data_IF_782758409756
#
_entry.id   IF_782758409756
#
_cell.length_a   1.000
_cell.length_b   1.000
_cell.length_c   1.000
_cell.angle_alpha   90.00
_cell.angle_beta   90.00
_cell.angle_gamma   90.00
#
_symmetry.space_group_name_H-M   'P 1'
#
loop_
_entity.id
_entity.type
_entity.pdbx_description
1 polymer ?
#
# COMPACT_ATOMS: atom_id res chain seq x y z
N UNK A 1 -13.20 15.70 24.12
CA UNK A 1 -12.07 14.35 24.07
C UNK A 1 -11.46 13.93 25.18
N UNK A 2 -10.79 14.80 25.50
CA UNK A 2 -9.54 13.65 26.80
C UNK A 2 -10.64 13.68 28.09
N UNK A 3 -11.64 14.54 28.19
CA UNK A 3 -12.35 14.11 29.31
C UNK A 3 -13.46 13.77 29.10
N UNK A 4 -14.66 13.57 27.86
CA UNK A 4 -15.63 12.50 27.61
C UNK A 4 -15.57 11.33 27.30
N UNK A 5 -13.68 11.34 27.11
CA UNK A 5 -13.12 9.87 26.66
C UNK A 5 -13.11 9.16 28.43
N UNK A 6 -12.62 10.30 29.07
CA UNK A 6 -11.64 8.95 30.81
C UNK A 6 -13.53 9.32 31.52
N UNK A 7 -15.08 10.11 31.12
CA UNK A 7 -16.08 9.50 31.93
C UNK A 7 -16.80 7.98 31.28
N UNK A 8 -16.18 7.75 30.04
CA UNK A 8 -16.76 6.70 29.39
C UNK A 8 -15.93 5.05 29.74
N UNK A 9 -16.38 4.73 30.38
CA UNK A 9 -15.70 3.27 30.67
C UNK A 9 -15.55 2.15 30.18
N UNK A 10 -15.94 2.54 28.36
CA UNK A 10 -15.86 1.26 27.92
C UNK A 10 -15.34 1.62 26.67
N UNK A 11 -14.46 1.81 26.60
CA UNK A 11 -13.15 1.94 25.02
C UNK A 11 -11.86 1.44 25.45
N UNK A 12 -11.64 -0.03 25.56
CA UNK A 12 -10.45 -0.43 26.04
C UNK A 12 -9.36 0.12 25.45
N UNK A 13 -9.45 0.40 24.08
CA UNK A 13 -8.20 1.32 23.52
C UNK A 13 -8.37 2.65 22.97
N UNK A 14 -8.01 3.77 21.72
CA UNK A 14 -7.94 4.96 21.25
C UNK A 14 -8.96 4.82 20.52
N UNK A 15 -9.83 5.85 20.75
CA UNK A 15 -10.88 5.92 19.74
C UNK A 15 -10.28 6.56 18.52
N UNK A 16 -10.95 6.32 17.46
CA UNK A 16 -10.90 6.53 15.85
C UNK A 16 -10.58 7.70 15.73
N UNK A 17 -11.29 8.41 16.27
CA UNK A 17 -11.17 9.91 16.35
C UNK A 17 -9.69 10.91 16.93
N UNK A 18 -9.37 10.20 17.98
CA UNK A 18 -8.09 10.53 18.67
C UNK A 18 -7.30 10.16 17.96
N UNK A 19 -6.72 8.51 17.53
CA UNK A 19 -5.79 8.19 16.72
C UNK A 19 -5.88 8.94 15.30
N UNK A 20 -7.24 9.24 14.53
CA UNK A 20 -6.85 10.13 13.27
C UNK A 20 -6.09 11.31 13.30
N UNK A 21 -6.69 12.22 14.67
CA UNK A 21 -5.86 13.70 14.59
C UNK A 21 -4.55 13.41 15.58
N UNK A 22 -3.90 12.25 16.43
CA UNK A 22 -2.68 11.91 16.39
C UNK A 22 -1.54 11.61 14.88
N UNK A 23 -2.74 11.13 14.31
CA UNK A 23 -2.29 10.92 12.35
C UNK A 23 -1.47 12.10 11.74
N UNK A 24 -2.81 13.02 12.15
CA UNK A 24 -2.88 14.51 11.23
C UNK A 24 -1.35 14.83 12.17
N UNK A 25 -1.28 14.63 12.97
CA UNK A 25 -0.19 15.92 13.95
C UNK A 25 1.38 15.31 13.54
N UNK A 26 1.27 13.70 13.08
CA UNK A 26 2.45 12.95 12.54
C UNK A 26 2.74 13.61 11.01
N UNK A 27 1.74 13.34 10.52
CA UNK A 27 1.99 14.23 8.88
C UNK A 27 2.35 15.61 8.90
N UNK A 28 1.68 16.08 9.95
CA UNK A 28 1.88 17.67 9.94
C UNK A 28 3.35 17.98 10.32
N UNK A 29 4.45 17.32 10.92
CA UNK A 29 5.36 17.17 11.22
C UNK A 29 5.07 18.89 12.75
N UNK A 30 4.32 19.05 12.68
CA UNK A 30 4.20 20.30 13.88
C UNK A 30 4.40 19.22 15.00
N UNK A 31 5.18 20.53 15.82
CA UNK A 31 5.62 20.09 17.10
C UNK A 31 4.43 20.29 18.42
N UNK A 32 3.99 19.63 18.67
CA UNK A 32 3.16 19.68 19.86
C UNK A 32 3.61 20.65 21.03
N UNK A 33 2.57 22.06 20.98
CA UNK A 33 3.26 22.80 22.36
C UNK A 33 3.68 22.11 23.51
N UNK A 34 5.10 22.33 24.11
CA UNK A 34 5.51 21.67 25.49
C UNK A 34 5.09 22.33 26.38
N UNK A 35 4.68 21.14 27.07
CA UNK A 35 3.90 21.97 28.70
C UNK A 35 2.39 22.04 28.53
N UNK A 36 1.99 22.39 29.61
CA UNK A 36 0.01 22.60 29.74
C UNK A 36 -0.49 21.14 29.48
N UNK A 37 -1.80 21.22 29.53
CA UNK A 37 -2.78 20.29 28.90
C UNK A 37 -3.23 19.90 27.66
N UNK A 38 -2.07 20.29 26.53
CA UNK A 38 -2.33 19.86 24.86
C UNK A 38 -0.98 18.75 25.00
N UNK A 39 0.05 19.07 25.56
CA UNK A 39 1.06 18.24 26.03
C UNK A 39 0.53 16.71 26.91
N UNK A 40 -0.05 17.04 27.52
CA UNK A 40 -0.89 15.69 28.77
C UNK A 40 -1.72 14.94 27.85
N UNK A 41 -2.37 15.45 27.29
CA UNK A 41 -3.74 14.94 26.30
C UNK A 41 -2.81 13.90 25.51
N UNK A 42 -1.72 14.74 24.45
CA UNK A 42 -1.24 14.11 23.68
C UNK A 42 -0.20 13.03 23.77
N UNK A 43 0.61 12.82 25.00
CA UNK A 43 1.02 11.58 25.78
C UNK A 43 0.28 10.52 26.44
N UNK A 44 -0.88 10.98 26.85
CA UNK A 44 -2.21 10.37 26.95
C UNK A 44 -2.75 9.23 25.78
N UNK A 45 -2.70 10.16 24.65
CA UNK A 45 -3.79 9.47 23.71
C UNK A 45 -2.16 8.55 22.79
N UNK A 46 -1.03 9.39 23.04
CA UNK A 46 0.07 8.01 22.29
C UNK A 46 0.21 6.95 23.36
N UNK A 47 -0.11 7.29 24.56
CA UNK A 47 -0.33 5.81 25.24
C UNK A 47 -1.14 4.64 25.24
N UNK A 48 -2.27 5.69 24.83
CA UNK A 48 -3.25 4.27 24.60
C UNK A 48 -3.22 3.78 23.51
N UNK A 49 -2.81 4.57 22.09
CA UNK A 49 -2.58 3.95 20.87
C UNK A 49 -1.59 2.99 21.15
N UNK A 50 -0.59 2.64 21.36
CA UNK A 50 0.38 1.47 22.02
C UNK A 50 -0.07 0.38 22.35
N UNK A 51 -0.42 0.67 23.53
CA UNK A 51 -1.82 -0.07 24.74
C UNK A 51 -2.93 -1.00 23.67
N UNK A 52 -3.22 -0.33 22.27
CA UNK A 52 -4.46 -0.72 22.07
C UNK A 52 -3.88 -2.24 20.38
N UNK A 53 -2.46 -2.38 20.42
CA UNK A 53 -2.20 -3.16 19.53
C UNK A 53 -3.57 -4.23 19.27
N UNK A 54 -3.93 -5.36 20.16
CA UNK A 54 -4.76 -6.66 19.92
C UNK A 54 -5.90 -5.44 20.05
N UNK A 55 -6.80 -4.70 19.56
CA UNK A 55 -8.31 -4.09 19.41
C UNK A 55 -8.08 -3.79 17.99
N UNK A 56 -7.42 -2.78 17.68
CA UNK A 56 -7.44 -2.13 16.08
C UNK A 56 -7.64 -3.17 15.09
N UNK A 57 -8.46 -2.21 14.14
CA UNK A 57 -8.16 -2.89 12.78
C UNK A 57 -6.51 -2.85 12.04
N UNK A 58 -6.80 -3.17 10.58
CA UNK A 58 -5.54 -3.41 9.95
C UNK A 58 -5.14 -1.71 9.67
N UNK A 59 -6.17 -0.58 9.18
CA UNK A 59 -6.23 0.50 9.21
C UNK A 59 -5.33 1.19 10.31
N UNK A 60 -6.14 1.15 11.70
CA UNK A 60 -6.00 1.51 12.96
C UNK A 60 -4.55 1.55 13.43
N UNK A 61 -3.74 -0.32 13.02
CA UNK A 61 -2.77 -0.76 12.93
C UNK A 61 -1.44 0.51 12.52
N UNK A 62 -1.88 0.37 11.31
CA UNK A 62 -1.26 1.21 10.19
C UNK A 62 -0.85 2.64 10.49
N UNK A 63 -2.29 3.46 10.90
CA UNK A 63 -1.96 4.58 11.41
C UNK A 63 -1.36 4.83 13.17
N UNK A 64 -0.96 3.59 13.61
CA UNK A 64 -0.55 4.15 15.19
C UNK A 64 0.99 3.46 14.69
N UNK A 65 1.37 2.90 13.55
CA UNK A 65 2.33 2.37 13.47
C UNK A 65 3.54 4.16 13.08
N UNK A 66 3.08 4.57 11.88
CA UNK A 66 3.25 6.27 11.74
C UNK A 66 3.16 6.89 13.11
N UNK A 67 2.28 6.93 13.61
CA UNK A 67 2.47 7.60 14.65
C UNK A 67 3.65 7.70 15.59
N UNK A 68 3.53 5.98 16.16
CA UNK A 68 4.25 5.89 17.33
C UNK A 68 5.80 5.85 16.56
N UNK A 69 5.91 6.09 15.28
CA UNK A 69 7.37 6.05 14.52
C UNK A 69 7.81 7.20 14.37
N UNK A 70 6.92 8.29 14.52
CA UNK A 70 6.92 9.21 14.01
C UNK A 70 6.87 10.28 15.49
N UNK A 71 6.40 9.74 16.53
CA UNK A 71 6.49 9.89 18.02
C UNK A 71 7.88 9.85 18.26
N UNK A 72 9.09 8.79 17.78
CA UNK A 72 9.97 8.22 18.06
C UNK A 72 9.85 7.19 19.03
N UNK A 73 8.76 6.34 19.00
CA UNK A 73 8.29 5.05 19.98
C UNK A 73 8.79 3.93 18.94
N UNK A 74 10.17 4.03 18.24
CA UNK A 74 10.34 2.76 17.58
C UNK A 74 10.08 1.30 17.62
N UNK A 75 10.25 0.82 18.66
CA UNK A 75 9.96 -0.20 19.30
C UNK A 75 8.47 -0.81 19.13
N UNK A 76 7.43 0.31 19.31
CA UNK A 76 6.10 -0.12 19.32
C UNK A 76 5.59 -0.14 18.10
N UNK A 77 5.82 0.78 17.55
CA UNK A 77 5.77 0.91 15.49
C UNK A 77 5.77 0.08 15.28
N UNK A 78 7.71 -0.84 15.54
CA UNK A 78 7.47 -2.58 15.17
C UNK A 78 6.89 -3.30 15.62
N UNK A 79 6.47 -3.21 16.67
CA UNK A 79 5.50 -4.90 17.51
C UNK A 79 3.92 -4.31 16.70
N UNK A 80 3.53 -3.00 15.83
CA UNK A 80 2.13 -2.60 15.18
C UNK A 80 2.62 -3.24 13.59
N UNK A 81 3.54 -2.95 13.36
CA UNK A 81 4.34 -3.86 11.57
C UNK A 81 4.71 -5.02 11.92
N UNK A 82 4.82 -5.77 12.94
CA UNK A 82 4.99 -7.26 12.90
C UNK A 82 3.75 -7.59 13.11
N UNK A 83 2.79 -7.10 13.73
CA UNK A 83 1.43 -7.58 13.35
C UNK A 83 0.69 -7.41 12.27
N UNK A 84 0.96 -6.71 11.65
CA UNK A 84 0.40 -6.18 10.07
C UNK A 84 0.79 -7.19 9.30
N UNK A 85 2.11 -7.81 9.34
CA UNK A 85 2.69 -8.77 8.40
C UNK A 85 2.27 -9.93 8.71
N UNK A 86 1.74 -10.34 9.97
CA UNK A 86 1.28 -11.66 10.36
C UNK A 86 -0.25 -11.63 10.00
N UNK A 87 -0.83 -10.69 10.08
CA UNK A 87 -1.75 -10.82 8.74
C UNK A 87 -1.96 -10.90 7.01
N UNK A 88 -0.87 -11.04 7.04
CA UNK A 88 -0.20 -10.76 5.51
C UNK A 88 -0.20 -11.90 4.97
N UNK A 89 -1.07 -12.14 3.62
CA UNK A 89 -0.64 -13.16 2.15
C UNK A 89 0.17 -12.93 1.92
N UNK A 90 1.44 -13.59 1.05
CA UNK A 90 2.28 -13.15 0.24
C UNK A 90 2.37 -14.18 -1.06
N UNK A 91 2.46 -14.35 -2.32
CA UNK A 91 2.21 -15.20 -3.45
C UNK A 91 3.22 -14.68 -4.35
N UNK A 92 3.89 -15.61 -4.97
CA UNK A 92 4.57 -15.03 -6.31
C UNK A 92 4.06 -14.16 -7.33
N UNK A 93 2.54 -15.08 -7.22
CA UNK A 93 1.78 -14.05 -8.79
C UNK A 93 1.03 -12.74 -8.03
N UNK A 94 0.49 -12.90 -6.80
CA UNK A 94 -0.53 -11.74 -6.42
C UNK A 94 0.51 -10.67 -5.50
N UNK A 95 1.91 -11.05 -5.23
CA UNK A 95 2.52 -10.19 -4.36
C UNK A 95 1.43 -10.11 -2.78
N UNK A 96 1.78 -9.05 -2.17
CA UNK A 96 1.63 -9.04 -0.84
C UNK A 96 0.50 -8.58 -0.29
N UNK A 97 -0.73 -9.20 -0.24
CA UNK A 97 -2.14 -8.43 0.25
C UNK A 97 -2.62 -9.24 1.36
N UNK A 98 -3.59 -8.56 1.96
CA UNK A 98 -4.68 -8.77 2.76
C UNK A 98 -5.95 -9.77 2.37
N UNK A 99 -6.33 -11.02 3.08
CA UNK A 99 -7.91 -11.69 2.72
C UNK A 99 -8.37 -10.56 3.85
N UNK A 100 -9.25 -9.96 3.06
CA UNK A 100 -10.11 -9.16 3.19
C UNK A 100 -11.56 -10.21 3.51
N UNK A 101 -11.71 -10.71 4.58
CA UNK A 101 -13.35 -11.02 4.35
C UNK A 101 -14.12 -10.25 4.39
N UNK A 102 -15.39 -10.83 3.49
CA UNK A 102 -16.35 -10.45 3.04
C UNK A 102 -17.32 -9.99 4.20
N UNK A 103 -17.11 -9.43 5.47
CA UNK A 103 -18.29 -9.12 6.19
C UNK A 103 -18.96 -7.82 5.73
N UNK A 104 -20.44 -7.78 5.35
CA UNK A 104 -21.10 -7.20 4.46
C UNK A 104 -21.60 -5.70 5.12
N UNK A 105 -21.11 -5.31 6.34
CA UNK A 105 -21.65 -4.17 7.15
C UNK A 105 -20.55 -2.97 7.17
N UNK A 106 -19.57 -2.85 7.08
CA UNK A 106 -18.41 -1.97 7.02
C UNK A 106 -17.64 -1.01 6.02
N UNK A 107 -18.59 -0.16 6.14
CA UNK A 107 -18.16 0.80 4.81
C UNK A 107 -16.74 1.46 5.01
N UNK A 108 -16.01 0.83 6.03
CA UNK A 108 -14.82 0.41 5.94
C UNK A 108 -14.36 -0.30 5.20
N UNK A 109 -14.49 -0.89 4.87
CA UNK A 109 -14.26 -1.88 3.65
C UNK A 109 -13.38 -2.06 2.30
N UNK A 110 -12.38 -0.16 2.34
CA UNK A 110 -11.91 0.26 1.36
C UNK A 110 -10.50 -0.52 1.43
N UNK A 111 -10.66 -2.27 0.25
CA UNK A 111 -9.47 -2.97 0.25
C UNK A 111 -7.96 -2.25 0.02
N UNK A 112 -8.45 -0.90 -0.93
CA UNK A 112 -7.36 -0.46 -1.24
C UNK A 112 -6.87 0.50 -0.95
N UNK A 113 -7.43 1.54 0.44
CA UNK A 113 -6.74 2.78 1.07
C UNK A 113 -6.19 2.09 2.39
N UNK A 114 -6.77 1.06 2.73
CA UNK A 114 -6.39 -0.13 3.79
C UNK A 114 -5.33 -0.32 3.79
N UNK A 115 -5.01 -1.04 2.21
CA UNK A 115 -3.84 -2.03 1.97
C UNK A 115 -2.81 -0.68 1.73
N UNK A 116 -2.92 0.98 1.41
CA UNK A 116 -2.15 2.22 1.23
C UNK A 116 -1.60 2.36 2.60
N UNK A 117 -2.43 2.41 3.10
CA UNK A 117 -2.24 3.39 4.95
C UNK A 117 -1.09 2.26 5.39
N UNK A 118 -1.15 0.51 4.98
CA UNK A 118 -0.55 -0.43 5.32
C UNK A 118 1.18 -0.40 4.79
N UNK A 119 1.13 0.25 3.45
CA UNK A 119 2.19 0.68 2.86
C UNK A 119 3.09 1.32 3.25
N UNK A 120 1.99 2.81 3.73
CA UNK A 120 3.08 3.76 3.84
C UNK A 120 3.53 3.36 5.72
N UNK A 121 2.95 2.67 6.13
CA UNK A 121 3.81 2.18 7.65
C UNK A 121 5.06 1.53 7.58
N UNK A 122 4.92 0.24 6.88
CA UNK A 122 6.02 0.05 6.31
C UNK A 122 6.77 0.40 5.74
N UNK A 123 7.19 1.04 4.80
CA UNK A 123 8.21 2.32 3.67
C UNK A 123 8.75 3.33 4.86
N UNK A 124 7.54 3.75 5.83
CA UNK A 124 8.33 4.40 6.79
C UNK A 124 9.21 3.37 7.83
N UNK A 125 8.94 2.61 7.95
CA UNK A 125 9.98 1.51 8.49
C UNK A 125 11.29 0.71 7.97
N UNK A 126 10.99 0.96 6.51
CA UNK A 126 12.06 0.82 5.92
C UNK A 126 11.90 -0.61 5.52
N UNK A 127 10.42 -1.15 5.51
CA UNK A 127 10.40 -2.41 4.42
C UNK A 127 10.17 -2.22 2.92
N UNK A 128 10.68 -1.85 2.37
CA UNK A 128 10.56 -1.55 1.01
C UNK A 128 10.14 -3.02 0.03
N UNK A 129 11.08 -4.27 0.72
CA UNK A 129 10.89 -5.46 -0.04
C UNK A 129 8.86 -5.69 0.21
N UNK A 130 8.29 -5.69 1.01
CA UNK A 130 7.06 -5.52 1.44
C UNK A 130 6.42 -4.64 0.62
N UNK A 131 6.64 -3.30 0.87
CA UNK A 131 5.71 -2.67 -0.51
C UNK A 131 5.85 -2.82 -1.74
N UNK A 132 6.86 -2.96 -2.00
CA UNK A 132 7.01 -3.83 -3.61
C UNK A 132 5.95 -4.91 -4.07
N UNK A 133 6.15 -5.68 -2.98
CA UNK A 133 5.20 -6.96 -3.12
C UNK A 133 3.58 -6.80 -2.99
N UNK A 134 3.09 -4.98 -1.96
CA UNK A 134 2.34 -4.80 -1.74
C UNK A 134 1.71 -4.29 -3.64
N UNK A 135 2.79 -3.17 -3.94
CA UNK A 135 2.36 -2.42 -5.16
C UNK A 135 1.83 -3.42 -6.61
N UNK A 136 2.92 -4.78 -6.36
CA UNK A 136 2.45 -5.88 -7.24
C UNK A 136 0.91 -6.48 -7.35
N UNK A 137 0.35 -6.57 -6.09
CA UNK A 137 -1.22 -6.79 -5.77
C UNK A 137 -1.90 -5.75 -6.56
N UNK A 138 -1.31 -4.27 -6.30
CA UNK A 138 -2.02 -3.56 -6.66
C UNK A 138 -2.71 -3.36 -8.16
N UNK A 139 -1.17 -3.67 -8.70
CA UNK A 139 -0.94 -3.64 -10.58
C UNK A 139 -2.04 -5.13 -10.81
N UNK A 140 -2.02 -6.50 -10.17
CA UNK A 140 -2.84 -7.61 -10.39
C UNK A 140 -4.84 -7.12 -9.88
N UNK A 141 -4.95 -6.50 -8.94
CA UNK A 141 -6.34 -5.72 -8.83
C UNK A 141 -6.43 -4.91 -10.44
N UNK A 142 -5.82 -4.05 -10.45
CA UNK A 142 -6.10 -2.99 -11.74
C UNK A 142 -6.29 -3.99 -13.22
N UNK A 143 -5.41 -4.90 -13.56
CA UNK A 143 -5.76 -5.56 -14.30
C UNK A 143 -6.88 -6.31 -14.57
N UNK A 144 -7.79 -7.04 -13.34
CA UNK A 144 -8.60 -7.77 -13.54
C UNK A 144 -10.00 -7.30 -13.06
N UNK A 145 -9.93 -6.33 -11.81
CA UNK A 145 -10.98 -5.16 -11.53
C UNK A 145 -10.00 -3.39 -11.78
N UNK A 146 -11.79 -2.75 -11.59
CA UNK A 146 -11.45 -1.14 -11.11
C UNK A 146 -11.50 -1.32 -9.52
N UNK A 147 -10.68 0.07 -9.26
CA UNK A 147 -10.61 0.45 -8.44
C UNK A 147 -11.78 1.08 -7.79
N UNK A 148 -12.48 0.88 -7.00
CA UNK A 148 -13.89 0.99 -6.90
C UNK A 148 -14.62 2.49 -6.77
N UNK A 149 -13.78 3.56 -6.01
CA UNK A 149 -13.70 4.76 -5.76
C UNK A 149 -12.87 5.40 -6.57
N UNK A 150 -12.98 7.06 -6.32
CA UNK A 150 -11.76 7.93 -6.83
C UNK A 150 -11.02 7.90 -5.81
N UNK A 151 -11.11 7.84 -4.24
CA UNK A 151 -10.48 7.54 -3.20
C UNK A 151 -9.21 6.70 -3.24
N UNK A 152 -10.01 5.49 -3.53
CA UNK A 152 -9.33 4.36 -3.75
C UNK A 152 -8.16 4.47 -4.85
N UNK A 153 -8.96 4.97 -6.15
CA UNK A 153 -7.79 5.24 -7.52
C UNK A 153 -6.80 6.26 -6.59
N UNK A 154 -6.67 7.50 -6.05
CA UNK A 154 -5.82 8.38 -5.73
C UNK A 154 -5.24 7.82 -4.73
N UNK A 155 -5.27 6.76 -3.75
CA UNK A 155 -4.52 6.13 -2.74
C UNK A 155 -3.31 5.13 -3.92
N UNK A 156 -4.55 4.17 -4.86
CA UNK A 156 -3.24 3.45 -5.35
C UNK A 156 -2.30 3.75 -6.16
N UNK A 157 -2.83 5.14 -7.19
CA UNK A 157 -1.66 5.84 -8.03
C UNK A 157 -0.26 6.12 -7.26
N UNK A 158 -1.49 6.97 -5.89
CA UNK A 158 -0.54 7.77 -5.17
C UNK A 158 0.81 7.14 -4.33
N UNK A 159 0.21 5.86 -3.93
CA UNK A 159 1.44 5.05 -3.82
C UNK A 159 2.16 4.04 -4.60
N UNK A 160 1.58 3.89 -5.87
CA UNK A 160 2.32 3.38 -7.01
C UNK A 160 3.34 4.21 -7.11
N UNK A 161 3.80 5.78 -7.19
CA UNK A 161 4.65 6.52 -7.61
C UNK A 161 5.22 7.18 -6.65
N UNK A 162 4.84 6.98 -5.58
CA UNK A 162 5.29 8.20 -4.03
C UNK A 162 6.32 7.22 -3.15
N UNK A 163 5.70 5.53 -2.87
CA UNK A 163 6.27 4.78 -2.12
C UNK A 163 7.17 3.91 -2.75
N UNK A 164 8.57 3.16 -1.99
CA UNK A 164 9.33 2.14 -2.91
C UNK A 164 10.03 2.69 -3.97
N UNK A 165 10.30 1.64 -4.20
CA UNK A 165 11.10 2.16 -5.87
C UNK A 165 10.47 2.59 -6.93
N UNK A 166 11.50 4.02 -7.40
CA UNK A 166 10.77 4.45 -8.23
C UNK A 166 10.02 4.03 -10.12
N UNK A 167 8.83 3.64 -9.75
CA UNK A 167 8.33 2.82 -11.05
C UNK A 167 8.89 3.14 -12.43
N UNK A 168 9.00 4.84 -12.47
CA UNK A 168 9.20 5.56 -13.83
C UNK A 168 10.65 5.47 -14.41
N UNK A 169 11.92 5.05 -13.35
CA UNK A 169 12.86 4.68 -13.90
C UNK A 169 13.08 4.01 -14.64
N UNK A 170 12.55 2.90 -14.90
CA UNK A 170 12.29 1.76 -15.27
C UNK A 170 11.32 1.68 -16.31
N UNK A 171 11.80 1.92 -17.54
CA UNK A 171 10.86 2.17 -18.89
C UNK A 171 10.58 0.43 -19.46
N UNK A 172 10.91 -0.24 -18.85
CA UNK A 172 10.67 -1.43 -19.28
C UNK A 172 10.76 -1.89 -20.66
N UNK A 173 12.09 -2.30 -20.70
CA UNK A 173 12.58 -2.80 -21.95
C UNK A 173 12.34 -4.68 -21.83
N UNK A 174 11.40 -5.33 -22.67
CA UNK A 174 11.07 -6.44 -22.43
C UNK A 174 10.91 -6.72 -23.65
N UNK A 175 11.72 -7.82 -23.96
CA UNK A 175 11.90 -8.43 -25.78
C UNK A 175 10.51 -10.03 -25.22
N UNK A 176 10.06 -10.04 -26.08
CA UNK A 176 9.14 -11.16 -26.14
C UNK A 176 9.04 -11.48 -27.62
N UNK A 177 9.47 -13.12 -27.70
CA UNK A 177 9.48 -13.86 -28.56
C UNK A 177 8.61 -15.02 -28.58
N UNK A 178 8.00 -14.85 -30.12
CA UNK A 178 6.73 -15.51 -30.23
C UNK A 178 7.14 -16.41 -32.09
N UNK A 179 7.60 -17.45 -31.47
CA UNK A 179 8.32 -18.79 -32.77
C UNK A 179 9.63 -17.48 -33.33
N UNK A 180 9.54 -17.32 -34.57
CA UNK A 180 10.89 -16.59 -35.21
C UNK A 180 10.66 -14.95 -34.92
N UNK A 181 9.44 -14.56 -34.31
CA UNK A 181 9.19 -13.53 -33.98
C UNK A 181 9.78 -12.61 -32.46
N UNK A 182 10.52 -11.53 -33.05
CA UNK A 182 10.97 -11.02 -31.57
C UNK A 182 9.98 -9.65 -31.68
N UNK A 183 9.90 -9.30 -30.62
CA UNK A 183 9.52 -7.92 -30.20
C UNK A 183 9.68 -7.06 -29.44
N UNK A 184 9.88 -5.64 -29.11
CA UNK A 184 10.53 -5.07 -28.08
C UNK A 184 9.72 -3.53 -27.78
N UNK A 185 9.80 -3.24 -26.15
CA UNK A 185 8.78 -2.85 -25.74
C UNK A 185 9.74 -0.93 -26.17
N UNK A 186 10.80 -1.23 -26.69
CA UNK A 186 11.48 0.26 -26.40
C UNK A 186 12.43 0.34 -28.20
N UNK A 187 11.89 -0.32 -29.00
CA UNK A 187 12.70 -0.47 -29.83
C UNK A 187 12.78 0.51 -30.80
N UNK A 188 13.55 0.85 -31.46
CA UNK A 188 14.21 2.17 -32.83
C UNK A 188 12.87 2.50 -33.51
N UNK A 189 12.25 1.53 -34.16
CA UNK A 189 11.66 1.01 -35.27
C UNK A 189 10.23 1.58 -34.61
N UNK A 190 9.71 2.90 -34.95
CA UNK A 190 8.70 3.82 -35.33
C UNK A 190 6.95 2.77 -34.68
N UNK A 191 6.84 1.90 -34.19
CA UNK A 191 5.84 1.11 -33.49
C UNK A 191 4.44 2.60 -32.40
N UNK A 192 3.39 3.42 -32.98
CA UNK A 192 2.81 3.71 -32.49
C UNK A 192 2.39 3.55 -30.63
N UNK A 193 3.01 3.97 -29.71
CA UNK A 193 3.11 3.10 -28.49
C UNK A 193 4.47 3.28 -27.49
N UNK A 194 5.55 2.96 -28.95
CA UNK A 194 6.93 2.96 -27.62
C UNK A 194 7.07 3.95 -27.05
N UNK A 195 6.86 5.03 -27.58
CA UNK A 195 7.33 6.41 -26.13
C UNK A 195 6.37 6.21 -24.88
N UNK A 196 5.35 5.58 -24.76
CA UNK A 196 5.09 5.21 -23.19
C UNK A 196 5.07 3.99 -23.18
N UNK A 197 6.00 2.83 -23.23
CA UNK A 197 6.50 1.74 -22.70
C UNK A 197 5.49 0.58 -23.56
N UNK A 198 4.55 1.24 -23.96
CA UNK A 198 3.80 -0.40 -24.65
C UNK A 198 3.69 -0.56 -25.71
N UNK A 199 3.48 -1.74 -26.04
CA UNK A 199 3.48 -2.86 -27.38
C UNK A 199 2.14 -3.05 -27.51
N UNK A 200 1.41 -2.91 -28.84
CA UNK A 200 0.30 -3.65 -29.33
C UNK A 200 0.69 -3.74 -30.56
N UNK A 201 0.28 -5.39 -31.02
CA UNK A 201 0.83 -6.34 -31.94
C UNK A 201 -0.68 -7.15 -32.59
N UNK A 202 -0.78 -7.10 -33.74
CA UNK A 202 -1.83 -7.86 -33.90
C UNK A 202 -1.70 -8.55 -35.03
N UNK A 203 -1.35 -10.19 -35.16
CA UNK A 203 -0.85 -11.25 -35.75
C UNK A 203 -1.68 -11.92 -36.23
N UNK A 204 -2.00 -11.81 -37.71
CA UNK A 204 -2.55 -12.74 -38.78
C UNK A 204 -2.51 -13.78 -39.53
N UNK A 205 -1.13 -14.13 -39.25
CA UNK A 205 -0.19 -15.55 -40.08
C UNK A 205 -0.85 -16.14 -39.54
N UNK A 206 -1.62 -17.39 -39.86
CA UNK A 206 -1.81 -18.33 -39.89
C UNK A 206 -0.61 -19.87 -39.46
N UNK A 207 0.82 -19.57 -39.86
CA UNK A 207 1.84 -20.48 -40.14
C UNK A 207 2.10 -20.07 -38.75
N UNK A 208 2.10 -18.98 -38.34
CA UNK A 208 2.84 -18.22 -37.17
C UNK A 208 1.96 -18.96 -36.05
N UNK A 209 0.65 -18.54 -35.95
CA UNK A 209 -0.02 -18.68 -35.13
C UNK A 209 -0.49 -20.48 -35.08
N UNK A 210 0.17 -21.40 -36.01
CA UNK A 210 -0.30 -22.53 -35.99
C UNK A 210 1.18 -23.40 -35.26
N UNK A 211 2.37 -22.50 -36.11
CA UNK A 211 3.77 -23.26 -35.86
C UNK A 211 3.84 -22.94 -33.85
N UNK A 212 3.57 -21.64 -33.08
CA UNK A 212 3.69 -21.13 -32.29
C UNK A 212 3.19 -21.68 -30.84
N UNK A 213 3.69 -22.62 -30.01
CA UNK A 213 3.34 -23.58 -28.77
C UNK A 213 3.83 -22.81 -27.56
N UNK A 214 4.66 -21.56 -27.69
CA UNK A 214 5.59 -20.92 -26.49
C UNK A 214 5.92 -19.63 -26.97
N UNK A 215 5.06 -18.44 -25.91
CA UNK A 215 5.73 -17.08 -26.17
C UNK A 215 6.60 -16.99 -24.79
N UNK A 216 7.87 -16.84 -24.70
CA UNK A 216 8.53 -16.29 -23.93
C UNK A 216 9.00 -14.54 -23.81
N UNK A 217 8.99 -14.79 -22.34
CA UNK A 217 9.18 -13.24 -22.13
C UNK A 217 10.63 -12.72 -21.17
N UNK A 218 11.26 -11.67 -21.75
CA UNK A 218 12.99 -11.79 -20.75
C UNK A 218 12.89 -10.33 -20.77
N UNK A 219 13.50 -10.01 -19.86
CA UNK A 219 13.22 -8.72 -19.21
C UNK A 219 15.21 -8.27 -19.61
N UNK A 220 15.17 -7.18 -20.70
CA UNK A 220 16.66 -6.64 -20.63
C UNK A 220 16.94 -5.30 -19.60
#
# INVERSE_FOLDING_TARGET
MLQEEKESHTHIGISAAALQYLYLIALSEEKVPAGGDTQKAYSYFLKKASESLASQSLNEKALSAVVLHKAGRINEANAFIASLKEYAVQTDEQGMHFAFNETPYTWREMKVPVHVSVMEALDLTGDEQSVEEMKLWLLKQKQTQQWDSPIATVDAVYALLQRGNNLLENRGDVQIVMGEKVMETLSTNKITGAALGYLKETLTDSNLLNRTKKITVEKR
#
